data_IF_232397390091
#
_entry.id   IF_232397390091
#
_cell.length_a   1.000
_cell.length_b   1.000
_cell.length_c   1.000
_cell.angle_alpha   90.00
_cell.angle_beta   90.00
_cell.angle_gamma   90.00
#
_symmetry.space_group_name_H-M   'P 1'
#
loop_
_entity.id
_entity.type
_entity.pdbx_description
1 polymer ?
#
# COMPACT_ATOMS: atom_id res chain seq x y z
N UNK A 1 10.95 8.11 -3.40
CA UNK A 1 10.79 6.98 -2.90
C UNK A 1 10.41 6.29 -1.60
N UNK A 2 9.51 4.51 -1.71
CA UNK A 2 8.83 4.32 -0.31
C UNK A 2 10.25 3.70 0.14
N UNK A 3 9.19 3.86 1.64
CA UNK A 3 9.86 2.83 2.84
C UNK A 3 10.15 1.67 2.44
N UNK A 4 10.62 0.90 3.65
CA UNK A 4 10.44 -0.46 3.50
C UNK A 4 8.76 -0.89 4.38
N UNK A 5 8.66 -0.09 5.07
CA UNK A 5 7.19 -0.50 5.43
C UNK A 5 6.51 -0.17 4.54
N UNK A 6 6.45 1.19 3.71
CA UNK A 6 5.10 1.67 2.53
C UNK A 6 5.11 0.43 1.59
N UNK A 7 6.81 -0.08 1.11
CA UNK A 7 6.73 -1.26 0.52
C UNK A 7 5.79 -2.43 0.42
N UNK A 8 6.19 -2.95 1.84
CA UNK A 8 5.06 -3.93 2.44
C UNK A 8 4.02 -3.35 2.17
N UNK A 9 2.92 -2.60 2.57
CA UNK A 9 1.92 -2.15 2.04
C UNK A 9 1.29 -2.31 0.89
N UNK A 10 2.02 -1.67 0.21
CA UNK A 10 1.55 -1.56 -1.60
C UNK A 10 1.61 -2.90 -1.98
N UNK A 11 2.71 -3.92 -1.54
CA UNK A 11 2.91 -4.93 -1.74
C UNK A 11 1.36 -5.90 -1.63
N UNK A 12 0.92 -5.72 -0.46
CA UNK A 12 -0.28 -6.41 0.32
C UNK A 12 -1.68 -5.74 -0.07
N UNK A 13 -1.72 -4.70 -0.46
CA UNK A 13 -2.46 -3.72 -1.80
C UNK A 13 -2.65 -4.71 -2.70
N UNK A 14 -1.69 -4.72 -3.49
CA UNK A 14 -1.67 -5.14 -4.98
C UNK A 14 -2.11 -6.64 -4.50
N UNK A 15 -1.78 -7.29 -3.83
CA UNK A 15 -2.27 -8.83 -3.57
C UNK A 15 -3.81 -9.17 -3.00
N UNK A 16 -4.43 -7.96 -3.40
CA UNK A 16 -5.75 -7.71 -3.12
C UNK A 16 -6.63 -8.14 -1.75
N UNK A 17 -5.87 -7.63 0.11
CA UNK A 17 -5.67 -7.42 1.26
C UNK A 17 -6.52 -6.03 1.29
N UNK A 18 -7.31 -5.77 2.16
CA UNK A 18 -7.72 -4.94 2.68
C UNK A 18 -7.16 -4.44 3.49
N UNK A 19 -7.37 -2.99 3.94
CA UNK A 19 -6.64 -2.31 4.93
C UNK A 19 -7.38 -3.14 6.52
N UNK A 20 -8.17 -3.72 6.80
CA UNK A 20 -8.14 -4.35 8.06
C UNK A 20 -7.38 -6.05 7.91
N UNK A 21 -6.54 -6.67 6.54
CA UNK A 21 -6.17 -7.28 6.71
C UNK A 21 -4.57 -6.77 6.59
N UNK A 22 -4.57 -5.98 5.82
CA UNK A 22 -3.11 -5.50 6.06
C UNK A 22 -2.31 -5.04 7.30
N UNK A 23 -3.54 -4.61 8.34
CA UNK A 23 -2.98 -4.18 9.77
C UNK A 23 -2.66 -5.37 10.65
N UNK A 24 -4.06 -5.87 10.60
CA UNK A 24 -3.85 -7.40 10.92
C UNK A 24 -2.86 -8.15 10.66
N UNK A 25 -2.03 -8.25 9.42
CA UNK A 25 -0.69 -8.61 9.08
C UNK A 25 0.42 -8.19 9.55
N UNK A 26 0.19 -6.71 9.59
CA UNK A 26 1.73 -5.93 10.02
C UNK A 26 1.40 -6.08 11.68
N UNK A 27 0.42 -6.08 12.60
CA UNK A 27 0.04 -5.42 13.82
C UNK A 27 -0.03 -4.59 13.97
N UNK A 28 -0.26 -2.98 13.22
CA UNK A 28 -0.95 -1.99 13.22
C UNK A 28 -2.50 -1.86 13.16
N UNK A 29 -3.13 -0.39 13.22
CA UNK A 29 -4.61 -0.35 12.78
C UNK A 29 -4.58 -0.12 11.78
N UNK A 30 -5.76 -0.05 10.63
CA UNK A 30 -6.86 0.41 10.09
C UNK A 30 -6.52 1.52 9.87
N UNK A 31 -6.47 2.60 10.34
CA UNK A 31 -6.04 4.02 10.67
C UNK A 31 -4.63 4.12 10.24
N UNK A 32 -4.15 3.43 10.97
CA UNK A 32 -2.41 3.43 10.52
C UNK A 32 -2.34 3.21 9.14
N UNK A 33 -3.06 2.35 8.44
CA UNK A 33 -2.41 1.64 6.92
C UNK A 33 -3.09 2.75 6.29
N UNK A 34 -4.20 3.40 6.20
CA UNK A 34 -4.97 4.53 5.66
C UNK A 34 -3.28 5.93 5.60
N UNK A 35 -3.32 5.96 6.93
CA UNK A 35 -1.79 7.05 6.99
C UNK A 35 -1.26 6.52 5.99
N UNK A 36 -0.52 5.41 5.93
CA UNK A 36 0.81 4.53 5.15
C UNK A 36 0.56 5.31 3.39
N UNK A 37 -0.94 4.43 3.46
CA UNK A 37 -1.39 4.61 1.88
C UNK A 37 -1.85 6.05 1.39
N UNK A 38 -2.06 7.30 2.05
CA UNK A 38 -1.83 8.38 1.85
C UNK A 38 -0.28 8.84 1.47
N UNK A 39 0.15 8.66 2.26
CA UNK A 39 1.73 9.14 2.04
C UNK A 39 2.06 8.02 0.99
N UNK A 40 1.99 6.85 0.72
CA UNK A 40 1.79 6.27 -0.53
C UNK A 40 1.75 7.03 -1.79
N UNK A 41 0.37 6.88 -1.54
CA UNK A 41 0.06 7.87 -2.66
C UNK A 41 0.91 9.03 -3.49
N UNK A 42 0.97 9.61 -2.41
CA UNK A 42 1.58 11.13 -2.59
C UNK A 42 3.09 10.83 -3.60
N UNK A 43 3.89 9.82 -3.00
CA UNK A 43 5.00 9.46 -3.69
C UNK A 43 4.94 9.01 -4.81
N UNK A 44 4.49 8.28 -5.36
CA UNK A 44 4.19 7.55 -6.50
C UNK A 44 3.24 7.95 -7.55
N UNK A 45 2.28 9.42 -7.18
CA UNK A 45 1.41 9.87 -7.71
C UNK A 45 0.40 9.57 -8.48
N UNK A 46 -0.07 8.65 -7.28
CA UNK A 46 -1.26 7.99 -7.74
C UNK A 46 -2.77 8.69 -6.46
N UNK A 47 -3.75 8.45 -7.11
CA UNK A 47 -5.28 8.90 -6.03
C UNK A 47 -5.99 8.20 -5.97
N UNK A 48 -5.16 6.64 -6.68
CA UNK A 48 -6.67 5.50 -5.83
C UNK A 48 -6.02 4.65 -5.92
N UNK A 49 -6.75 3.23 -5.14
CA UNK A 49 -5.81 2.40 -4.54
C UNK A 49 -5.79 1.45 -5.93
N UNK A 50 -6.53 1.43 -6.82
CA UNK A 50 -6.61 0.77 -8.36
C UNK A 50 -4.98 1.10 -8.97
N UNK A 51 -4.91 2.70 -8.94
CA UNK A 51 -3.61 2.91 -9.51
C UNK A 51 -2.66 2.65 -8.83
N UNK A 52 -2.58 2.26 -7.52
CA UNK A 52 -1.45 1.89 -6.70
C UNK A 52 -1.58 0.35 -7.10
N UNK A 53 -2.28 -0.20 -7.17
CA UNK A 53 -2.19 -1.69 -7.80
C UNK A 53 -1.45 -1.86 -9.01
N UNK A 54 -2.17 -0.97 -9.46
CA UNK A 54 -1.67 -1.09 -11.17
C UNK A 54 0.07 -0.94 -10.96
N UNK A 55 0.39 0.28 -10.29
CA UNK A 55 1.71 0.84 -10.32
C UNK A 55 2.60 -0.82 -9.60
N UNK A 56 2.49 -1.16 -8.65
CA UNK A 56 3.29 -2.31 -8.49
C UNK A 56 3.17 -3.19 -9.44
N UNK A 57 2.16 -3.72 -10.35
CA UNK A 57 2.07 -4.43 -11.22
C UNK A 57 3.22 -4.09 -11.57
N UNK A 58 3.27 -2.93 -12.26
CA UNK A 58 4.14 -2.40 -13.58
C UNK A 58 5.22 -2.19 -13.26
N UNK A 59 5.55 -2.44 -11.82
CA UNK A 59 6.73 -2.41 -11.59
C UNK A 59 7.69 -3.66 -10.66
N UNK A 60 6.70 -4.61 -10.94
CA UNK A 60 7.13 -6.34 -10.56
C UNK A 60 7.45 -6.02 -9.05
N UNK A 61 7.00 -5.55 -8.17
CA UNK A 61 7.02 -5.51 -6.41
C UNK A 61 5.75 -6.60 -6.66
N UNK A 62 5.33 -7.29 -7.34
CA UNK A 62 4.72 -8.75 -6.31
C UNK A 62 5.66 -9.53 -6.37
#
# INVERSE_FOLDING_TARGET
>A
MLTPRELEVVKLVAAGLTNRDIANRLGLSARTIDAHLRSIYGKIGVTSRSAATRYAMERELL
#
